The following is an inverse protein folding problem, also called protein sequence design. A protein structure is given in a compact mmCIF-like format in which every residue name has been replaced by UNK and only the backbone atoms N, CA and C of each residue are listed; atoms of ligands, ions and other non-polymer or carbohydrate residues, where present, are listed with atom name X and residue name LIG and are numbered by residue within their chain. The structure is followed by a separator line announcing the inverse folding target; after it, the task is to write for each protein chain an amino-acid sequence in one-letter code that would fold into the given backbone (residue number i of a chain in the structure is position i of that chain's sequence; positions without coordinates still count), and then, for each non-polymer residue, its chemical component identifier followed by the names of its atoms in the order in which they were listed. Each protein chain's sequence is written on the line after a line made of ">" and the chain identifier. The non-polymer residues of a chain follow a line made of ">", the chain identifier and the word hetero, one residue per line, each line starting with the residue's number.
data_IF_760535576526
#
_entry.id   IF_760535576526
#
_cell.length_a   1.000
_cell.length_b   1.000
_cell.length_c   1.000
_cell.angle_alpha   90.00
_cell.angle_beta   90.00
_cell.angle_gamma   90.00
#
_symmetry.space_group_name_H-M   'P 1'
#
loop_
_entity.id
_entity.type
_entity.pdbx_description
1 polymer ?
#
# COMPACT_ATOMS: atom_id res chain seq x y z
N UNK A 1 45.55 -38.71 40.91
CA UNK A 1 44.02 -39.05 40.97
C UNK A 1 43.91 -37.61 40.58
N UNK A 2 42.56 -37.49 39.40
CA UNK A 2 42.02 -36.55 39.04
C UNK A 2 40.96 -37.32 37.95
N UNK A 3 39.58 -36.86 38.49
CA UNK A 3 38.26 -37.65 38.01
C UNK A 3 37.66 -36.91 36.79
N UNK A 4 37.62 -37.40 35.81
CA UNK A 4 36.42 -37.26 34.63
C UNK A 4 35.08 -37.12 35.72
N UNK A 5 34.40 -36.01 34.59
CA UNK A 5 32.85 -35.53 35.05
C UNK A 5 32.41 -35.20 33.77
N UNK A 6 32.00 -36.18 33.05
CA UNK A 6 30.57 -36.05 32.31
C UNK A 6 29.16 -35.71 32.51
N UNK A 7 28.50 -35.10 31.99
CA UNK A 7 27.09 -35.43 31.83
C UNK A 7 26.75 -33.74 31.80
N UNK A 8 24.99 -33.27 31.82
CA UNK A 8 24.27 -33.81 30.32
C UNK A 8 23.44 -32.85 30.44
N UNK A 9 22.39 -32.81 29.46
CA UNK A 9 21.50 -31.87 28.88
C UNK A 9 20.56 -31.69 29.68
N UNK A 10 19.54 -30.91 30.19
CA UNK A 10 18.33 -30.67 29.16
C UNK A 10 17.85 -29.77 29.82
N UNK A 11 17.08 -28.38 28.54
CA UNK A 11 15.86 -28.18 28.07
C UNK A 11 15.25 -27.15 29.05
N UNK A 12 14.48 -26.40 28.46
CA UNK A 12 13.54 -25.68 29.00
C UNK A 12 12.97 -24.81 26.82
N UNK A 13 12.62 -25.36 26.31
CA UNK A 13 11.50 -25.00 25.43
C UNK A 13 10.38 -24.24 25.90
N UNK A 14 10.68 -22.85 25.60
CA UNK A 14 9.33 -22.35 25.98
C UNK A 14 9.05 -21.92 24.48
N UNK A 15 8.54 -22.70 23.71
CA UNK A 15 7.34 -22.61 22.61
C UNK A 15 6.46 -21.30 22.94
N UNK A 16 7.02 -20.29 23.44
CA UNK A 16 5.79 -19.50 23.61
C UNK A 16 4.49 -19.14 22.60
N UNK A 17 3.29 -19.28 22.30
CA UNK A 17 2.56 -19.55 21.22
C UNK A 17 2.42 -18.03 21.85
N UNK A 18 2.97 -16.89 22.38
CA UNK A 18 2.84 -15.58 22.86
C UNK A 18 1.26 -15.22 21.73
N UNK A 19 -0.01 -15.26 22.50
CA UNK A 19 -1.17 -14.06 21.76
C UNK A 19 -0.19 -13.08 21.46
N UNK A 20 0.30 -12.87 20.62
CA UNK A 20 1.21 -11.48 19.97
C UNK A 20 0.31 -11.00 18.96
N UNK A 21 -0.05 -9.65 20.00
CA UNK A 21 -0.47 -8.57 19.10
C UNK A 21 0.71 -8.20 18.43
N UNK A 22 0.40 -8.02 17.18
CA UNK A 22 1.14 -7.57 15.80
C UNK A 22 2.13 -6.01 17.06
N UNK A 23 3.69 -6.61 16.92
CA UNK A 23 4.67 -4.96 17.30
C UNK A 23 4.23 -4.21 16.54
N UNK A 24 3.88 -2.95 17.07
CA UNK A 24 3.85 -1.66 15.97
C UNK A 24 5.31 -1.49 15.13
N UNK A 25 4.81 -1.64 13.76
CA UNK A 25 5.99 -1.47 12.80
C UNK A 25 6.58 -0.37 13.09
N UNK A 26 8.27 -0.28 12.92
CA UNK A 26 9.03 0.48 13.72
C UNK A 26 9.19 1.74 12.66
N UNK A 27 9.02 1.30 11.53
CA UNK A 27 9.51 2.30 10.23
C UNK A 27 8.26 2.28 9.53
N UNK A 28 8.21 3.10 8.76
CA UNK A 28 7.18 3.25 7.65
C UNK A 28 7.00 1.99 6.53
N UNK A 29 8.03 2.32 6.28
CA UNK A 29 8.67 0.67 5.19
C UNK A 29 8.18 -0.78 5.44
N UNK A 30 8.41 -0.96 7.33
CA UNK A 30 7.66 -2.03 8.04
C UNK A 30 6.08 -2.43 7.78
N UNK A 31 6.21 -1.50 7.68
CA UNK A 31 4.05 -1.40 7.54
C UNK A 31 3.50 -2.30 6.59
N UNK A 32 4.40 -2.00 5.39
CA UNK A 32 3.81 -3.10 4.34
C UNK A 32 5.17 -3.49 3.60
N UNK A 33 5.13 -5.17 3.16
CA UNK A 33 6.19 -5.55 2.26
C UNK A 33 5.69 -5.24 0.73
N UNK A 34 4.71 -4.51 0.65
CA UNK A 34 4.07 -3.65 -0.44
C UNK A 34 4.91 -2.69 -0.89
N UNK A 35 6.09 -1.56 -0.18
CA UNK A 35 6.45 -0.84 0.26
C UNK A 35 7.68 -0.82 -0.26
N UNK A 36 8.20 -0.57 -1.68
CA UNK A 36 9.59 -0.34 -1.89
C UNK A 36 10.49 0.63 -1.59
N UNK A 37 9.82 2.14 -1.90
CA UNK A 37 10.72 2.97 -1.21
C UNK A 37 9.76 4.18 -0.55
N UNK A 38 10.10 4.73 0.51
CA UNK A 38 9.39 5.77 1.01
C UNK A 38 10.35 7.16 1.22
N UNK A 39 9.92 8.63 0.34
CA UNK A 39 10.55 9.32 -0.08
C UNK A 39 9.57 10.63 0.67
N UNK A 40 10.58 11.60 1.83
CA UNK A 40 9.99 12.86 1.77
C UNK A 40 10.49 14.51 1.08
N UNK A 41 9.42 14.93 0.56
CA UNK A 41 10.18 15.88 -0.28
C UNK A 41 8.79 17.20 -0.48
N UNK A 42 9.19 18.82 -0.30
CA UNK A 42 8.37 19.38 -0.14
C UNK A 42 7.15 19.74 0.54
N UNK A 43 6.81 18.78 1.38
CA UNK A 43 5.33 18.90 2.41
C UNK A 43 4.57 17.30 1.56
N UNK A 44 5.47 16.40 1.03
CA UNK A 44 4.53 15.12 0.47
C UNK A 44 5.59 14.30 0.60
N UNK A 45 4.50 12.86 1.61
CA UNK A 45 5.08 11.58 1.81
C UNK A 45 4.93 10.73 0.76
N UNK A 46 6.28 10.42 -0.43
CA UNK A 46 5.87 9.66 -1.17
C UNK A 46 6.01 7.85 -0.61
N UNK A 47 5.34 7.16 -1.45
CA UNK A 47 5.25 5.76 -0.75
C UNK A 47 5.40 5.29 -1.93
N UNK A 48 6.83 4.40 -2.67
CA UNK A 48 6.17 3.90 -3.78
C UNK A 48 5.55 2.16 -3.10
N UNK A 49 4.96 1.83 -4.48
CA UNK A 49 4.55 0.36 -4.13
C UNK A 49 5.31 -0.67 -4.98
N UNK A 50 5.51 -1.64 -4.52
CA UNK A 50 6.98 -2.50 -5.03
C UNK A 50 5.49 -2.90 -6.47
N UNK A 51 5.91 -3.13 -7.85
CA UNK A 51 5.31 -3.64 -8.98
C UNK A 51 5.14 -5.25 -8.90
N UNK A 52 4.24 -5.84 -7.37
CA UNK A 52 4.00 -7.49 -8.39
C UNK A 52 2.88 -7.42 -9.15
N UNK A 53 3.46 -8.76 -9.76
CA UNK A 53 3.10 -9.49 -11.25
C UNK A 53 1.55 -9.43 -10.62
N UNK A 54 1.13 -8.53 -11.39
CA UNK A 54 -0.69 -8.45 -11.82
C UNK A 54 -1.20 -9.33 -12.75
N UNK A 55 -2.10 -9.97 -12.58
CA UNK A 55 -2.63 -10.72 -13.32
C UNK A 55 -3.50 -10.52 -14.11
N UNK A 56 -4.35 -9.24 -13.91
CA UNK A 56 -5.07 -8.52 -14.74
C UNK A 56 -4.72 -7.08 -14.50
N UNK A 57 -5.47 -5.71 -15.68
CA UNK A 57 -4.68 -4.90 -15.77
C UNK A 57 -5.91 -4.17 -14.04
N UNK A 58 -7.42 -4.85 -14.36
CA UNK A 58 -7.76 -4.26 -13.43
C UNK A 58 -7.51 -4.89 -11.27
N UNK A 59 -7.04 -5.40 -11.73
CA UNK A 59 -6.61 -5.59 -10.15
C UNK A 59 -5.03 -4.94 -9.45
N UNK A 60 -4.82 -4.04 -10.62
CA UNK A 60 -3.79 -3.14 -10.31
C UNK A 60 -4.46 -1.92 -9.34
N UNK A 61 -5.33 -1.57 -9.42
CA UNK A 61 -6.17 -0.44 -9.02
C UNK A 61 -6.82 -1.39 -7.74
N UNK A 62 -7.15 -2.17 -7.60
CA UNK A 62 -7.98 -2.98 -6.51
C UNK A 62 -6.60 -2.97 -5.27
N UNK A 63 -6.12 -3.72 -5.70
CA UNK A 63 -4.39 -4.13 -4.92
C UNK A 63 -3.58 -2.42 -4.50
N UNK A 64 -3.96 -1.14 -5.52
CA UNK A 64 -3.38 0.08 -5.06
C UNK A 64 -4.58 0.57 -3.49
N UNK A 65 -5.67 0.71 -4.29
CA UNK A 65 -6.86 1.21 -3.33
C UNK A 65 -6.51 -0.01 -1.89
N UNK A 66 -6.21 -1.32 -2.19
CA UNK A 66 -6.02 -2.12 -0.42
C UNK A 66 -4.69 -1.67 0.37
N UNK A 67 -4.05 -1.69 -0.45
CA UNK A 67 -2.29 -0.99 0.35
C UNK A 67 -2.72 -0.01 0.47
N UNK A 68 -3.06 1.61 -0.30
CA UNK A 68 -2.87 2.64 0.50
C UNK A 68 -3.85 2.74 1.92
N UNK A 69 -5.26 1.87 1.38
CA UNK A 69 -5.79 2.01 2.88
C UNK A 69 -5.20 1.55 4.04
N UNK A 70 -4.60 0.38 4.04
CA UNK A 70 -4.22 -0.27 5.35
C UNK A 70 -2.43 0.31 5.50
N UNK A 71 -2.26 1.19 4.66
CA UNK A 71 -0.82 1.89 5.06
C UNK A 71 -1.36 3.36 5.31
N UNK A 72 -2.35 4.01 5.15
CA UNK A 72 -2.76 5.52 5.78
C UNK A 72 -3.54 4.76 6.82
N UNK A 73 -4.10 3.60 7.23
CA UNK A 73 -4.62 2.93 8.60
C UNK A 73 -3.27 3.13 9.67
N UNK A 74 -2.59 3.09 9.19
CA UNK A 74 -1.16 2.40 10.06
C UNK A 74 -0.22 3.79 10.44
N UNK A 75 -0.52 4.93 9.08
CA UNK A 75 0.13 5.82 9.26
C UNK A 75 -0.24 6.67 10.25
N UNK A 76 -1.58 6.69 9.98
CA UNK A 76 -2.61 7.87 11.14
C UNK A 76 -2.19 7.25 12.46
N UNK A 77 -2.38 6.21 12.63
CA UNK A 77 -2.33 5.25 13.91
C UNK A 77 -0.97 5.04 15.10
N UNK A 78 0.39 5.20 13.74
CA UNK A 78 1.41 4.99 14.42
C UNK A 78 2.53 6.12 14.20
N UNK A 79 2.04 6.68 13.18
CA UNK A 79 3.37 7.36 12.46
C UNK A 79 2.72 9.14 12.20
N UNK A 80 1.69 9.60 13.16
CA UNK A 80 1.06 10.47 13.16
C UNK A 80 1.50 12.07 12.44
N UNK A 81 2.90 11.80 13.28
CA UNK A 81 3.95 12.81 13.23
C UNK A 81 5.06 13.07 11.88
N UNK A 82 4.90 11.82 10.85
CA UNK A 82 5.80 12.01 9.74
C UNK A 82 4.14 12.24 8.51
N UNK A 83 2.69 12.13 9.24
CA UNK A 83 2.32 12.57 8.18
C UNK A 83 2.72 13.83 6.96
N UNK A 84 2.65 13.92 6.23
CA UNK A 84 2.95 15.66 5.67
C UNK A 84 1.83 16.09 5.08
N UNK A 85 1.82 17.22 4.16
CA UNK A 85 0.53 17.96 3.40
C UNK A 85 -0.51 17.01 2.96
N UNK A 86 0.39 16.26 1.79
CA UNK A 86 0.10 15.23 1.08
C UNK A 86 0.25 13.79 1.21
N UNK A 87 0.05 12.49 1.50
CA UNK A 87 0.92 11.63 0.95
C UNK A 87 0.11 10.51 -0.39
N UNK A 88 0.92 10.24 -1.18
CA UNK A 88 1.19 9.92 -2.51
C UNK A 88 1.80 8.51 -2.63
N UNK A 89 0.71 8.03 -3.02
CA UNK A 89 1.08 6.02 -3.62
C UNK A 89 1.71 6.17 -4.87
N UNK A 90 2.59 5.94 -4.90
CA UNK A 90 3.17 5.62 -6.52
C UNK A 90 3.18 4.45 -6.60
N UNK A 91 2.37 4.00 -7.88
CA UNK A 91 1.77 2.40 -8.00
C UNK A 91 2.88 2.48 -9.20
N UNK A 92 3.46 1.07 -8.91
CA UNK A 92 4.54 0.41 -10.32
C UNK A 92 3.93 -1.05 -10.65
N UNK A 93 3.94 -1.34 -12.01
CA UNK A 93 3.63 -2.75 -12.51
C UNK A 93 4.80 -2.89 -13.82
N UNK A 94 4.32 -4.22 -13.83
CA UNK A 94 5.17 -4.59 -15.14
C UNK A 94 4.67 -4.19 -16.48
N UNK A 95 5.31 -3.56 -17.10
CA UNK A 95 5.05 -2.78 -18.57
C UNK A 95 5.87 -3.58 -19.75
N UNK A 96 5.24 -3.55 -20.65
CA UNK A 96 6.00 -3.92 -22.07
C UNK A 96 6.74 -2.20 -22.70
N UNK A 97 7.37 -1.96 -23.52
CA UNK A 97 7.58 -1.41 -24.15
C UNK A 97 7.00 -1.57 -25.73
N UNK A 98 6.94 -0.83 -26.83
CA UNK A 98 6.78 -1.21 -28.12
C UNK A 98 7.73 -2.35 -29.09
N UNK A 99 8.51 -2.42 -28.11
CA UNK A 99 9.66 -3.30 -28.87
C UNK A 99 9.37 -4.97 -28.07
N UNK A 100 8.64 -5.21 -27.40
CA UNK A 100 8.57 -6.44 -26.14
C UNK A 100 9.61 -6.36 -25.33
N UNK A 101 10.26 -5.60 -24.90
CA UNK A 101 10.93 -5.47 -23.48
C UNK A 101 10.08 -5.47 -22.66
N UNK A 102 10.29 -6.21 -21.05
CA UNK A 102 9.68 -6.27 -19.97
C UNK A 102 10.26 -4.99 -19.01
N UNK A 103 9.73 -4.16 -18.01
CA UNK A 103 10.27 -3.67 -17.27
C UNK A 103 9.34 -3.50 -16.21
N UNK A 104 9.27 -2.74 -14.80
CA UNK A 104 8.85 -2.54 -13.51
C UNK A 104 9.19 -1.26 -14.08
N UNK A 105 7.62 -0.17 -14.21
CA UNK A 105 7.87 1.14 -14.02
C UNK A 105 6.29 1.69 -13.47
N UNK A 106 6.93 2.87 -12.97
CA UNK A 106 5.56 3.85 -12.24
C UNK A 106 4.20 3.90 -13.19
N UNK A 107 3.44 3.79 -12.84
CA UNK A 107 1.88 3.81 -13.68
C UNK A 107 1.12 4.70 -13.69
N UNK A 108 0.81 5.17 -12.43
CA UNK A 108 0.14 6.18 -11.48
C UNK A 108 0.11 6.32 -10.52
N UNK A 109 -0.35 7.96 -9.74
CA UNK A 109 0.07 8.43 -8.35
C UNK A 109 -1.26 8.31 -7.99
N UNK A 110 -2.10 7.57 -6.84
CA UNK A 110 -2.98 8.38 -5.83
C UNK A 110 -2.40 9.39 -4.75
N UNK A 111 -2.70 10.28 -4.55
CA UNK A 111 -2.93 11.25 -3.79
C UNK A 111 -3.76 11.66 -2.82
N UNK A 112 -3.83 11.62 -1.79
CA UNK A 112 -4.36 11.98 -0.67
C UNK A 112 -3.63 13.11 0.45
N UNK A 113 -5.09 13.97 0.92
CA UNK A 113 -4.68 15.53 1.48
C UNK A 113 -4.54 14.27 3.34
N UNK A 114 -3.29 14.85 4.03
CA UNK A 114 -3.15 13.94 5.53
C UNK A 114 -4.16 14.22 5.92
N UNK A 115 -5.18 15.81 6.27
CA UNK A 115 -6.21 16.17 6.57
C UNK A 115 -7.30 15.39 6.49
N UNK A 116 -7.66 14.41 5.86
CA UNK A 116 -8.47 14.65 5.45
C UNK A 116 -8.21 12.19 6.18
N UNK A 117 -6.81 11.85 5.58
CA UNK A 117 -6.58 10.44 6.16
C UNK A 117 -7.39 10.73 7.74
N UNK A 118 -6.69 11.47 8.20
CA UNK A 118 -6.81 11.83 9.71
C UNK A 118 -9.14 11.57 10.18
N UNK A 119 -9.40 12.06 9.01
CA UNK A 119 -11.08 11.99 10.14
C UNK A 119 -11.59 10.61 9.32
N UNK A 120 -10.50 9.72 8.48
CA UNK A 120 -11.14 8.57 8.77
C UNK A 120 -11.45 7.78 9.71
N UNK A 121 -12.42 6.96 9.79
CA UNK A 121 -13.17 6.17 10.52
C UNK A 121 -12.70 4.88 10.26
N UNK A 122 -11.17 4.22 9.95
CA UNK A 122 -11.07 2.77 9.35
C UNK A 122 -11.50 1.61 9.83
N UNK A 123 -12.33 1.14 10.73
CA UNK A 123 -13.33 0.38 10.85
C UNK A 123 -14.30 0.53 10.28
N UNK A 124 -14.94 1.05 9.70
CA UNK A 124 -16.16 1.52 8.92
C UNK A 124 -16.11 1.28 7.59
N UNK A 125 -15.00 2.16 7.11
CA UNK A 125 -14.56 2.62 5.46
C UNK A 125 -13.97 1.37 5.08
N UNK A 126 -14.53 1.28 3.95
CA UNK A 126 -14.07 0.38 2.97
C UNK A 126 -12.88 0.59 1.90
N UNK A 127 -12.03 -0.05 1.60
CA UNK A 127 -10.94 0.53 0.87
C UNK A 127 -11.15 1.28 -0.40
N UNK A 128 -12.52 1.00 -1.35
CA UNK A 128 -12.97 1.38 -2.34
C UNK A 128 -13.37 2.58 -2.06
N UNK A 129 -13.76 3.02 -0.96
CA UNK A 129 -14.49 4.15 -0.83
C UNK A 129 -13.47 5.33 -0.19
N UNK A 130 -12.31 5.14 -0.01
CA UNK A 130 -11.22 5.98 0.48
C UNK A 130 -10.98 6.62 -1.26
N UNK A 131 -11.10 6.02 -2.27
CA UNK A 131 -11.04 6.95 -3.53
C UNK A 131 -11.25 7.90 -3.73
N UNK A 132 -12.77 7.88 -2.50
CA UNK A 132 -13.75 9.16 -2.91
C UNK A 132 -12.63 10.63 -2.50
N UNK A 133 -11.68 10.05 -1.63
CA UNK A 133 -11.54 11.36 -0.80
C UNK A 133 -9.50 11.64 -1.65
N UNK A 134 -9.53 11.14 -2.77
CA UNK A 134 -8.01 10.61 -3.14
C UNK A 134 -8.36 12.18 -4.61
N UNK A 135 -7.33 12.81 -4.52
CA UNK A 135 -7.12 13.89 -5.43
C UNK A 135 -7.17 13.45 -7.20
N UNK A 136 -7.13 13.68 -7.77
CA UNK A 136 -7.08 13.12 -9.70
C UNK A 136 -6.41 12.81 -9.25
N UNK A 137 -6.34 11.78 -10.03
CA UNK A 137 -5.47 10.83 -10.67
C UNK A 137 -4.13 10.85 -11.25
N UNK A 138 -3.09 10.31 -11.71
CA UNK A 138 -1.84 11.69 -11.91
C UNK A 138 -1.36 10.40 -12.64
N UNK A 139 -1.88 10.22 -14.14
CA UNK A 139 -1.40 9.21 -15.17
C UNK A 139 0.11 8.97 -15.58
N UNK A 140 0.37 7.90 -15.09
CA UNK A 140 2.61 8.20 -15.45
C UNK A 140 2.66 7.31 -16.45
N UNK A 141 1.62 6.61 -17.37
CA UNK A 141 1.25 5.61 -18.47
C UNK A 141 0.31 5.16 -18.74
N UNK A 142 -0.08 4.45 -19.94
CA UNK A 142 -0.92 3.91 -20.73
C UNK A 142 -1.86 3.51 -19.81
N UNK A 143 -0.47 2.42 -19.33
CA UNK A 143 -1.45 0.80 -18.70
C UNK A 143 -1.63 1.20 -17.23
N UNK A 144 -1.37 2.64 -17.01
CA UNK A 144 -1.99 3.48 -15.48
C UNK A 144 -3.62 3.96 -15.88
N UNK A 145 -3.62 4.92 -16.93
CA UNK A 145 -4.96 4.88 -17.56
C UNK A 145 -5.75 3.47 -17.71
N UNK A 146 -5.57 2.86 -18.48
CA UNK A 146 -6.60 1.29 -18.87
C UNK A 146 -6.74 1.03 -17.31
N UNK A 147 -5.65 0.83 -16.50
CA UNK A 147 -6.05 -0.13 -15.00
C UNK A 147 -7.28 0.81 -14.22
N UNK A 148 -7.15 2.03 -14.49
CA UNK A 148 -8.06 2.83 -13.66
C UNK A 148 -9.75 3.08 -14.23
N UNK A 149 -9.98 3.14 -16.04
CA UNK A 149 -10.76 2.85 -17.29
C UNK A 149 -11.38 1.31 -16.07
N UNK A 150 -10.59 0.44 -17.12
CA UNK A 150 -10.97 -0.82 -16.47
C UNK A 150 -11.80 -1.45 -15.18
N UNK A 151 -11.17 -0.36 -14.01
CA UNK A 151 -11.49 -0.99 -12.40
C UNK A 151 -12.82 0.16 -12.65
N UNK A 152 -13.11 1.07 -12.93
CA UNK A 152 -14.24 1.51 -12.96
C UNK A 152 -15.65 1.32 -14.23
N UNK A 153 -15.54 0.44 -15.03
CA UNK A 153 -16.03 -0.21 -15.46
C UNK A 153 -17.11 -1.37 -14.76
N UNK A 154 -16.29 -1.81 -13.51
CA UNK A 154 -17.36 -2.31 -12.95
C UNK A 154 -18.26 -1.93 -11.83
N UNK A 155 -19.56 -2.46 -12.20
CA UNK A 155 -20.38 -1.64 -11.50
C UNK A 155 -20.19 -1.38 -9.91
N UNK A 156 -19.76 -2.48 -8.98
CA UNK A 156 -19.68 -2.52 -7.55
C UNK A 156 -18.51 -1.42 -7.17
N UNK A 157 -17.21 -1.45 -7.93
CA UNK A 157 -16.33 -0.52 -7.59
C UNK A 157 -16.44 0.96 -8.42
N UNK A 158 -17.33 1.26 -9.53
CA UNK A 158 -18.06 2.24 -9.12
C UNK A 158 -19.07 3.06 -8.49
N UNK A 159 -20.18 2.28 -8.03
CA UNK A 159 -20.74 2.12 -6.66
C UNK A 159 -20.03 2.85 -5.56
N UNK A 160 -19.37 2.21 -5.30
CA UNK A 160 -17.96 2.37 -4.48
C UNK A 160 -17.20 3.58 -3.89
N UNK A 161 -17.07 3.95 -5.29
CA UNK A 161 -16.19 5.18 -5.52
C UNK A 161 -16.98 6.18 -6.77
N UNK A 162 -17.90 6.06 -6.76
CA UNK A 162 -18.45 7.57 -7.97
C UNK A 162 -17.79 8.63 -8.02
N UNK A 163 -17.20 9.11 -7.49
CA UNK A 163 -17.00 10.51 -7.82
C UNK A 163 -15.70 10.66 -8.54
N UNK A 164 -15.04 9.16 -7.68
CA UNK A 164 -13.42 8.78 -8.12
C UNK A 164 -13.39 8.25 -9.81
N UNK A 165 -14.54 7.55 -9.81
CA UNK A 165 -14.61 7.14 -11.41
C UNK A 165 -15.53 8.09 -12.44
N UNK A 166 -15.93 8.95 -11.61
CA UNK A 166 -16.44 9.95 -13.00
C UNK A 166 -15.55 11.08 -13.18
N UNK A 167 -14.31 11.51 -12.32
CA UNK A 167 -13.74 12.10 -12.21
C UNK A 167 -12.22 11.43 -13.36
N UNK A 168 -11.79 10.00 -12.94
CA UNK A 168 -10.56 9.48 -13.28
C UNK A 168 -10.97 8.63 -14.91
N UNK A 169 -12.08 8.01 -14.40
CA UNK A 169 -12.38 6.63 -15.91
C UNK A 169 -13.21 7.50 -17.27
N UNK A 170 -12.11 8.60 -18.10
CA UNK A 170 -12.82 9.25 -19.43
C UNK A 170 -11.65 8.91 -20.69
#
# INVERSE_FOLDING_TARGET
>A
MKRVLISAMFVAALGGCGSGDPQPPKTIQEISQSIAAVHEENGILKISLAGRAVLRVKDLMQNASMESYRISESLVKYFPSSLKKDVVFVVSAPVQDKYGNGSVSPVFELQYRADDLKKISYGSLYHKQMLEMAEPVKYLSIAGAEAVVEWCKDDDNRSAAQQFCATNAR
#
